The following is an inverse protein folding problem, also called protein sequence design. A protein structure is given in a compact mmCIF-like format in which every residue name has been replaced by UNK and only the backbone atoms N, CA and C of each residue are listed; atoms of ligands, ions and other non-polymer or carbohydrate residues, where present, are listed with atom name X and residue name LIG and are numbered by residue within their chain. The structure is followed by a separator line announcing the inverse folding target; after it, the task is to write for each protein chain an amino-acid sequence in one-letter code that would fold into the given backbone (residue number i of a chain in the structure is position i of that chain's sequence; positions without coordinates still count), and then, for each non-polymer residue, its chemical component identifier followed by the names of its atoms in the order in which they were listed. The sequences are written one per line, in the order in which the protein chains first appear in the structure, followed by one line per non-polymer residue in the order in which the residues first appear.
data_IF_514336438508
#
_entry.id   IF_514336438508
#
_cell.length_a   1.000
_cell.length_b   1.000
_cell.length_c   1.000
_cell.angle_alpha   90.00
_cell.angle_beta   90.00
_cell.angle_gamma   90.00
#
_symmetry.space_group_name_H-M   'P 1'
#
loop_
_entity.id
_entity.type
_entity.pdbx_description
1 polymer ?
#
# COMPACT_ATOMS: atom_id res chain seq x y z
N UNK A 1 0.86 -31.85 22.14
CA UNK A 1 -0.98 -32.26 21.97
C UNK A 1 -0.93 -30.69 21.09
N UNK A 2 -1.68 -31.51 19.66
CA UNK A 2 -2.38 -30.17 18.93
C UNK A 2 -3.57 -29.59 19.47
N UNK A 3 -3.78 -28.70 19.96
CA UNK A 3 -4.97 -28.10 20.40
C UNK A 3 -5.09 -26.98 19.12
N UNK A 4 -6.25 -27.95 18.63
CA UNK A 4 -7.38 -27.37 17.50
C UNK A 4 -8.37 -26.57 17.96
N UNK A 5 -7.48 -25.15 18.29
CA UNK A 5 -8.66 -24.03 18.52
C UNK A 5 -9.60 -23.70 17.50
N UNK A 6 -11.15 -24.37 17.44
CA UNK A 6 -11.95 -24.26 16.83
C UNK A 6 -12.38 -22.63 16.94
N UNK A 7 -12.37 -21.97 15.88
CA UNK A 7 -12.49 -20.35 16.23
C UNK A 7 -13.88 -20.89 16.14
N UNK A 8 -15.34 -20.25 16.77
CA UNK A 8 -16.68 -20.20 16.74
C UNK A 8 -16.93 -19.56 16.12
N UNK A 9 -16.61 -18.86 15.50
CA UNK A 9 -17.25 -17.61 14.42
C UNK A 9 -16.74 -18.47 13.12
N UNK A 10 -18.19 -17.76 11.91
CA UNK A 10 -17.88 -18.26 10.47
C UNK A 10 -17.56 -16.93 9.72
N UNK A 11 -15.46 -18.06 9.74
CA UNK A 11 -14.67 -17.06 8.98
C UNK A 11 -15.29 -16.16 7.79
N UNK A 12 -15.96 -17.14 6.55
CA UNK A 12 -16.56 -15.97 5.84
C UNK A 12 -17.48 -15.45 6.02
N UNK A 13 -18.33 -15.38 6.78
CA UNK A 13 -19.20 -14.21 7.53
C UNK A 13 -18.42 -13.04 7.86
N UNK A 14 -17.15 -12.50 8.21
CA UNK A 14 -16.50 -12.16 9.28
C UNK A 14 -15.55 -11.53 7.65
N UNK A 15 -14.91 -12.30 7.20
CA UNK A 15 -14.30 -11.25 5.87
C UNK A 15 -15.06 -11.08 4.35
N UNK A 16 -15.80 -11.59 4.60
CA UNK A 16 -17.15 -11.43 3.41
C UNK A 16 -16.33 -11.39 2.34
N UNK A 17 -17.25 -10.58 1.01
CA UNK A 17 -16.85 -10.66 -0.35
C UNK A 17 -16.11 -10.87 -0.69
N UNK A 18 -15.39 -10.78 -1.45
CA UNK A 18 -14.32 -9.97 -2.61
C UNK A 18 -12.94 -10.66 -2.09
N UNK A 19 -12.58 -11.34 -1.01
CA UNK A 19 -11.31 -11.82 -0.42
C UNK A 19 -11.34 -13.67 -0.89
N UNK A 20 -11.64 -14.16 -1.34
CA UNK A 20 -11.67 -15.67 -1.00
C UNK A 20 -10.11 -15.99 -2.25
N UNK A 21 -9.86 -15.78 -3.00
CA UNK A 21 -8.45 -15.99 -4.17
C UNK A 21 -7.68 -15.39 -2.65
N UNK A 22 -7.58 -14.18 -2.53
CA UNK A 22 -6.52 -13.51 -1.40
C UNK A 22 -6.32 -13.81 -0.29
N UNK A 23 -7.52 -15.00 0.28
CA UNK A 23 -7.04 -15.30 1.72
C UNK A 23 -6.38 -16.53 1.35
N UNK A 24 -6.64 -17.51 0.30
CA UNK A 24 -6.20 -18.66 0.04
C UNK A 24 -5.47 -19.01 -0.90
N UNK A 25 -4.03 -17.79 -0.85
CA UNK A 25 -3.18 -17.75 -1.79
C UNK A 25 -2.13 -17.41 -0.91
N UNK A 26 -0.72 -18.59 -1.79
CA UNK A 26 0.48 -18.31 -1.04
C UNK A 26 1.31 -18.85 -1.46
N UNK A 27 1.19 -17.74 -3.22
CA UNK A 27 2.52 -17.38 -3.66
C UNK A 27 3.48 -16.48 -2.95
N UNK A 28 4.75 -15.95 -3.28
CA UNK A 28 5.61 -14.95 -2.54
C UNK A 28 4.86 -13.63 -2.39
N UNK A 29 4.25 -12.78 -3.17
CA UNK A 29 3.67 -11.70 -3.89
C UNK A 29 1.93 -11.82 -3.44
N UNK A 30 1.22 -10.87 -2.14
CA UNK A 30 0.19 -10.58 -2.28
C UNK A 30 0.13 -9.25 -2.55
N UNK A 31 -0.85 -8.60 -3.45
CA UNK A 31 -0.53 -7.14 -3.44
C UNK A 31 -2.21 -6.46 -3.98
N UNK A 32 -2.57 -5.69 -2.98
CA UNK A 32 -4.14 -5.74 -3.23
C UNK A 32 -4.39 -4.17 -2.92
N UNK A 33 -4.24 -3.75 -4.40
CA UNK A 33 -4.98 -2.38 -4.57
C UNK A 33 -6.21 -1.48 -4.31
N UNK A 34 -6.93 -0.73 -3.66
CA UNK A 34 -7.82 -0.41 -3.47
C UNK A 34 -8.29 0.77 -2.81
N UNK A 35 -9.46 0.98 -3.40
CA UNK A 35 -10.29 2.54 -2.41
C UNK A 35 -10.36 2.26 -1.19
N UNK A 36 -10.71 3.71 -0.18
CA UNK A 36 -11.42 3.28 0.64
C UNK A 36 -12.41 2.19 0.94
N UNK A 37 -12.11 1.97 1.96
CA UNK A 37 -13.40 1.38 2.52
C UNK A 37 -13.72 0.00 1.95
N UNK A 38 -12.55 -0.54 0.72
CA UNK A 38 -12.69 -1.60 0.59
C UNK A 38 -11.80 -2.70 1.71
N UNK A 39 -12.42 -3.11 2.61
CA UNK A 39 -11.53 -3.80 3.57
C UNK A 39 -9.95 -4.47 3.98
N UNK A 40 -9.04 -3.62 2.96
CA UNK A 40 -7.62 -4.07 3.03
C UNK A 40 -7.27 -4.62 3.79
N UNK A 41 -6.85 -3.22 4.81
CA UNK A 41 -6.37 -3.78 6.14
C UNK A 41 -6.91 -4.69 6.71
N UNK A 42 -8.49 -4.48 7.02
CA UNK A 42 -9.17 -5.35 8.02
C UNK A 42 -8.97 -6.99 7.35
N UNK A 43 -9.29 -6.97 6.08
CA UNK A 43 -9.20 -8.71 6.05
C UNK A 43 -7.31 -9.07 5.92
N UNK A 44 -6.23 -8.28 5.83
CA UNK A 44 -4.90 -8.36 6.07
C UNK A 44 -4.71 -9.05 7.76
N UNK A 45 -5.26 -7.97 8.45
CA UNK A 45 -5.24 -8.11 9.84
C UNK A 45 -6.08 -9.25 10.69
N UNK A 46 -6.91 -9.63 10.01
CA UNK A 46 -7.72 -11.10 10.40
C UNK A 46 -6.97 -12.24 9.77
N UNK A 47 -6.13 -12.21 8.27
CA UNK A 47 -5.54 -13.31 7.79
C UNK A 47 -4.48 -13.63 8.88
N UNK A 48 -3.85 -12.26 9.68
CA UNK A 48 -2.12 -12.38 10.07
C UNK A 48 -2.67 -13.22 11.28
N UNK A 49 -3.85 -12.89 12.09
CA UNK A 49 -4.22 -13.58 13.30
C UNK A 49 -4.42 -14.85 13.64
N UNK A 50 -5.41 -15.00 12.35
CA UNK A 50 -5.99 -16.52 11.54
C UNK A 50 -5.00 -17.38 11.60
N UNK A 51 -3.75 -16.93 10.80
CA UNK A 51 -2.88 -17.83 10.19
C UNK A 51 -1.33 -18.34 11.10
N UNK A 52 -1.32 -17.27 11.87
CA UNK A 52 -0.61 -17.20 12.39
C UNK A 52 -0.86 -18.55 13.81
N UNK A 53 -2.37 -18.67 14.18
CA UNK A 53 -2.76 -19.40 15.31
C UNK A 53 -2.68 -20.99 14.28
N UNK A 54 -3.05 -21.00 13.09
CA UNK A 54 -2.49 -22.33 12.19
C UNK A 54 -1.26 -23.22 11.68
N UNK A 55 -0.24 -21.74 12.09
CA UNK A 55 0.93 -22.05 11.79
C UNK A 55 2.11 -21.86 13.12
N UNK A 56 2.30 -22.72 13.85
CA UNK A 56 3.11 -22.58 15.42
C UNK A 56 4.39 -21.59 15.12
N UNK A 57 4.80 -21.86 14.21
CA UNK A 57 6.44 -21.66 13.81
C UNK A 57 6.69 -20.05 12.82
N UNK A 58 5.31 -19.98 12.46
CA UNK A 58 5.34 -18.39 11.74
C UNK A 58 5.12 -17.34 12.32
N UNK A 59 6.33 -16.49 12.18
CA UNK A 59 5.71 -14.60 12.62
C UNK A 59 5.98 -14.36 11.86
N UNK A 60 5.23 -13.24 11.87
CA UNK A 60 5.10 -11.70 10.78
C UNK A 60 5.59 -10.51 11.28
N UNK A 61 6.32 -9.81 10.52
CA UNK A 61 6.61 -8.30 10.37
C UNK A 61 5.37 -7.86 9.32
N UNK A 62 5.55 -6.13 10.34
CA UNK A 62 4.60 -5.34 9.56
C UNK A 62 5.24 -4.15 9.44
N UNK A 63 5.50 -3.62 8.49
CA UNK A 63 6.23 -2.25 7.85
C UNK A 63 5.25 -1.49 7.48
N UNK A 64 5.80 0.07 7.67
CA UNK A 64 4.99 0.97 7.20
C UNK A 64 5.97 1.98 7.14
N UNK A 65 6.25 3.39 6.21
CA UNK A 65 6.75 3.95 5.99
C UNK A 65 7.58 4.60 7.30
N UNK A 66 6.54 4.85 8.30
CA UNK A 66 7.40 6.35 9.55
C UNK A 66 6.76 5.09 10.48
N UNK A 67 7.16 4.55 11.45
CA UNK A 67 7.30 3.44 12.75
C UNK A 67 6.11 4.30 13.52
N UNK A 68 6.23 5.51 13.72
CA UNK A 68 5.35 5.98 15.05
C UNK A 68 3.93 6.17 14.77
N UNK A 69 3.32 5.77 13.02
CA UNK A 69 2.21 5.45 12.44
C UNK A 69 1.19 4.04 12.70
N UNK A 70 2.03 3.16 13.38
CA UNK A 70 1.56 1.81 13.67
C UNK A 70 0.46 1.63 14.83
N UNK A 71 0.90 2.93 15.80
CA UNK A 71 0.33 2.37 17.05
C UNK A 71 -1.13 2.64 16.87
N UNK A 72 -1.76 3.56 16.03
CA UNK A 72 -3.10 3.81 15.74
C UNK A 72 -3.74 3.83 14.62
N UNK A 73 -2.51 2.72 13.38
CA UNK A 73 -3.56 1.64 12.43
C UNK A 73 -2.82 0.61 12.68
N UNK A 74 -2.13 -0.34 11.92
CA UNK A 74 -1.99 -1.78 12.07
C UNK A 74 -1.52 -2.36 13.58
N UNK A 75 -1.33 -1.87 14.68
CA UNK A 75 -1.32 -2.48 15.76
C UNK A 75 -2.81 -2.50 16.14
N UNK A 76 -3.01 -1.40 16.12
CA UNK A 76 -4.58 -1.52 16.59
C UNK A 76 -5.88 -2.50 15.51
N UNK A 77 -5.39 -2.52 14.32
CA UNK A 77 -6.29 -3.37 13.68
C UNK A 77 -6.09 -4.73 13.65
N UNK A 78 -4.66 -4.96 14.34
CA UNK A 78 -4.17 -6.01 14.61
C UNK A 78 -5.15 -6.77 15.84
N UNK A 79 -5.09 -5.88 17.00
CA UNK A 79 -5.75 -5.96 17.98
C UNK A 79 -7.44 -5.85 18.16
N UNK A 80 -7.79 -5.16 17.39
CA UNK A 80 -8.98 -5.01 16.71
C UNK A 80 -9.40 -6.59 15.87
N UNK A 81 -8.24 -7.60 15.19
CA UNK A 81 -8.64 -8.34 14.63
C UNK A 81 -8.81 -9.43 15.60
N UNK A 82 -7.95 -9.67 16.54
CA UNK A 82 -7.98 -10.76 17.32
C UNK A 82 -9.05 -10.53 18.38
N UNK A 83 -9.80 -9.58 18.71
CA UNK A 83 -11.35 -9.57 19.26
C UNK A 83 -12.20 -9.92 18.43
N UNK A 84 -12.77 -9.68 17.11
CA UNK A 84 -13.32 -10.19 16.30
C UNK A 84 -13.26 -11.28 16.07
N UNK A 85 -11.99 -11.92 15.88
CA UNK A 85 -11.92 -13.78 16.10
C UNK A 85 -12.18 -14.10 17.26
N UNK A 86 -12.67 -13.47 18.84
CA UNK A 86 -12.75 -13.98 19.75
C UNK A 86 -11.82 -14.71 20.36
N UNK A 87 -10.14 -14.33 20.25
CA UNK A 87 -9.13 -14.83 20.48
C UNK A 87 -8.22 -13.99 21.08
N UNK A 88 -8.77 -12.22 21.88
CA UNK A 88 -7.85 -11.73 22.20
C UNK A 88 -6.98 -12.17 23.46
N UNK A 89 -7.75 -13.32 24.14
CA UNK A 89 -7.26 -13.94 25.35
C UNK A 89 -5.40 -14.60 25.03
N UNK A 90 -5.34 -15.15 23.63
CA UNK A 90 -4.47 -15.47 23.31
C UNK A 90 -3.11 -15.13 22.84
N UNK A 91 -3.25 -13.43 23.35
CA UNK A 91 -2.50 -12.33 22.48
C UNK A 91 -2.52 -11.79 23.62
N UNK A 92 -0.50 -10.80 23.54
CA UNK A 92 0.09 -9.77 24.80
C UNK A 92 0.21 -9.39 23.54
N UNK A 93 -0.22 -7.69 23.50
CA UNK A 93 0.22 -7.02 23.00
C UNK A 93 1.12 -5.51 23.62
N UNK A 94 2.32 -6.07 23.43
CA UNK A 94 2.74 -4.63 24.04
C UNK A 94 3.22 -3.36 23.61
N UNK A 95 3.58 -2.36 23.81
CA UNK A 95 3.69 -1.04 23.60
C UNK A 95 4.96 -0.67 23.33
N UNK A 96 5.79 -1.47 24.53
CA UNK A 96 6.66 -0.91 24.48
C UNK A 96 7.89 -2.05 24.91
N UNK A 97 8.80 -3.01 23.85
CA UNK A 97 8.47 -3.16 22.73
C UNK A 97 7.05 -3.10 21.95
N UNK A 98 6.74 -2.33 20.48
CA UNK A 98 5.91 -2.45 20.20
C UNK A 98 5.66 -3.65 19.09
N UNK A 99 5.02 -4.61 19.66
CA UNK A 99 4.85 -6.06 19.28
C UNK A 99 3.49 -6.57 19.90
N UNK A 100 3.56 -7.53 19.18
CA UNK A 100 1.99 -8.75 19.73
C UNK A 100 2.51 -10.19 19.89
N UNK A 101 2.39 -11.11 20.96
CA UNK A 101 2.98 -12.10 20.85
C UNK A 101 1.45 -13.16 20.85
N UNK A 102 1.79 -13.75 20.29
CA UNK A 102 0.66 -15.24 20.39
C UNK A 102 1.12 -16.08 21.68
N UNK A 103 0.67 -16.02 22.87
CA UNK A 103 0.68 -16.68 24.33
C UNK A 103 1.38 -17.94 24.00
N UNK A 104 0.35 -18.97 23.69
CA UNK A 104 0.88 -20.39 23.35
C UNK A 104 1.61 -21.34 22.92
N UNK A 105 2.27 -20.59 21.74
CA UNK A 105 3.53 -20.83 20.98
C UNK A 105 4.78 -19.69 20.92
N UNK A 106 4.58 -18.49 21.51
CA UNK A 106 5.53 -17.38 21.51
C UNK A 106 5.87 -16.80 20.36
N UNK A 107 5.35 -16.83 19.07
CA UNK A 107 5.17 -16.23 18.12
C UNK A 107 4.79 -14.70 18.00
N UNK A 108 5.74 -14.29 17.07
CA UNK A 108 5.93 -12.72 17.55
C UNK A 108 4.88 -11.68 16.13
N UNK A 109 4.15 -10.83 16.23
CA UNK A 109 4.01 -9.63 15.15
C UNK A 109 5.13 -8.74 15.27
N UNK A 110 5.98 -8.37 14.60
CA UNK A 110 7.07 -7.11 14.73
C UNK A 110 6.58 -5.96 13.96
N UNK A 111 6.80 -4.76 14.62
CA UNK A 111 6.86 -3.31 13.93
C UNK A 111 8.09 -3.01 13.78
N UNK A 112 8.22 -2.61 11.89
CA UNK A 112 9.12 -2.04 11.59
C UNK A 112 8.85 -0.50 11.31
N UNK A 113 9.54 0.59 11.17
CA UNK A 113 9.51 1.82 10.01
C UNK A 113 10.86 1.39 9.13
N UNK A 114 10.44 2.56 7.64
CA UNK A 114 11.29 2.11 6.70
C UNK A 114 12.16 3.69 6.82
N UNK A 115 11.82 4.58 7.58
CA UNK A 115 12.70 5.14 8.59
C UNK A 115 13.83 5.40 9.40
N UNK A 116 14.09 3.72 9.96
CA UNK A 116 15.13 3.41 10.22
C UNK A 116 15.59 2.15 9.33
N UNK A 117 15.97 2.16 8.40
CA UNK A 117 16.61 0.70 7.62
C UNK A 117 17.63 0.27 8.06
N UNK A 118 18.18 0.17 9.26
CA UNK A 118 19.23 -0.47 9.92
C UNK A 118 18.40 -1.59 10.85
N UNK A 119 17.07 -1.27 11.41
CA UNK A 119 16.22 -1.93 12.37
C UNK A 119 15.70 -3.01 11.36
N UNK A 120 15.69 -3.12 9.93
CA UNK A 120 15.00 -4.03 9.38
C UNK A 120 16.32 -5.63 8.74
N UNK A 121 17.27 -4.61 8.52
CA UNK A 121 18.26 -5.37 7.77
C UNK A 121 18.71 -6.72 9.04
N UNK A 122 18.61 -6.95 10.21
CA UNK A 122 19.13 -6.97 11.30
C UNK A 122 18.16 -7.93 12.19
N UNK A 123 16.69 -7.91 11.65
CA UNK A 123 15.33 -8.70 11.85
C UNK A 123 15.73 -10.58 12.54
N UNK A 124 15.61 -10.58 13.87
CA UNK A 124 16.05 -11.83 14.39
C UNK A 124 14.52 -12.49 15.30
N UNK A 125 14.11 -13.38 14.66
CA UNK A 125 13.21 -14.00 15.79
C UNK A 125 13.69 -15.46 16.72
N UNK A 126 12.86 -15.33 17.90
CA UNK A 126 13.68 -15.85 18.87
C UNK A 126 13.20 -17.28 18.63
N UNK A 127 12.05 -17.60 18.10
CA UNK A 127 11.32 -18.85 17.61
C UNK A 127 10.50 -19.07 16.29
N UNK A 128 10.61 -19.98 16.08
CA UNK A 128 10.29 -20.08 14.47
C UNK A 128 10.79 -19.57 13.52
N UNK A 129 10.25 -19.00 12.21
CA UNK A 129 10.79 -17.94 11.48
C UNK A 129 9.78 -17.26 11.03
N UNK A 130 10.75 -16.01 10.40
CA UNK A 130 9.67 -15.27 9.54
C UNK A 130 9.48 -15.37 8.23
N UNK A 131 8.42 -15.67 8.34
CA UNK A 131 7.50 -15.88 7.41
C UNK A 131 6.96 -15.21 6.27
N UNK A 132 5.70 -14.12 7.47
CA UNK A 132 5.16 -13.47 6.74
C UNK A 132 5.94 -12.01 7.01
N UNK A 133 5.33 -11.09 5.60
CA UNK A 133 5.47 -9.63 5.75
C UNK A 133 4.58 -8.82 5.35
N UNK A 134 3.97 -7.90 5.68
CA UNK A 134 2.89 -6.62 5.97
C UNK A 134 3.53 -5.55 5.51
N UNK A 135 3.24 -4.73 4.22
CA UNK A 135 3.33 -3.65 3.43
C UNK A 135 2.28 -2.72 3.95
N UNK A 136 1.51 -2.01 4.64
CA UNK A 136 0.31 -1.30 5.30
C UNK A 136 1.12 0.24 4.06
N UNK A 137 -0.01 0.50 3.53
CA UNK A 137 0.08 1.64 2.67
C UNK A 137 1.39 1.72 2.26
N UNK A 138 1.69 1.22 1.37
CA UNK A 138 2.78 0.33 0.79
C UNK A 138 2.95 1.66 -0.72
N UNK A 139 1.99 2.25 -1.19
CA UNK A 139 1.99 3.44 -2.07
C UNK A 139 3.07 4.98 -1.23
N UNK A 140 3.47 4.76 0.25
CA UNK A 140 4.04 5.43 0.57
C UNK A 140 5.73 5.32 0.51
N UNK A 141 5.97 4.15 -0.40
CA UNK A 141 7.55 3.62 -0.38
C UNK A 141 7.52 4.19 -2.00
N UNK A 142 8.43 5.03 -2.18
CA UNK A 142 8.66 5.83 -2.93
C UNK A 142 9.84 4.92 -3.66
N UNK A 143 10.91 4.64 -2.82
CA UNK A 143 12.04 4.14 -3.55
C UNK A 143 11.79 2.27 -3.45
N UNK A 144 11.74 1.65 -4.83
CA UNK A 144 11.48 0.63 -4.79
C UNK A 144 12.97 -0.14 -3.95
N UNK A 145 14.13 0.15 -3.92
CA UNK A 145 15.27 -0.95 -3.30
C UNK A 145 14.56 -0.93 -1.39
N UNK A 146 14.29 -0.12 -0.98
CA UNK A 146 13.89 0.15 0.40
C UNK A 146 12.83 -1.26 0.43
N UNK A 147 11.99 -1.70 -0.32
CA UNK A 147 11.27 -2.80 -0.53
C UNK A 147 12.33 -3.92 -0.92
N UNK A 148 12.97 -4.07 -1.31
CA UNK A 148 13.79 -5.02 -2.00
C UNK A 148 14.58 -5.48 -0.64
N UNK A 149 15.04 -4.57 0.03
CA UNK A 149 15.79 -4.69 1.60
C UNK A 149 14.85 -5.61 2.17
N UNK A 150 14.10 -5.33 2.96
CA UNK A 150 12.95 -5.95 3.21
C UNK A 150 12.77 -7.47 2.71
N UNK A 151 11.91 -7.52 1.31
CA UNK A 151 11.63 -8.56 0.58
C UNK A 151 13.16 -9.84 0.78
N UNK A 152 14.64 -9.30 0.29
CA UNK A 152 15.78 -9.98 0.92
C UNK A 152 15.66 -10.42 2.21
N UNK A 153 15.35 -9.61 4.14
CA UNK A 153 15.75 -9.68 4.71
C UNK A 153 14.44 -11.24 4.63
N UNK A 154 13.48 -11.58 4.46
CA UNK A 154 12.44 -12.30 4.08
C UNK A 154 13.16 -13.99 3.29
N UNK A 155 14.17 -14.43 3.99
CA UNK A 155 14.76 -15.67 3.42
C UNK A 155 14.56 -16.57 4.34
N UNK A 156 15.82 -18.20 4.44
CA UNK A 156 15.54 -19.06 5.21
C UNK A 156 14.92 -20.23 4.58
N UNK A 157 15.12 -21.15 5.11
CA UNK A 157 14.74 -22.78 4.76
C UNK A 157 13.19 -22.80 6.06
N UNK A 158 12.38 -23.06 5.07
CA UNK A 158 10.67 -22.84 5.53
C UNK A 158 10.25 -25.08 5.96
N UNK A 159 10.06 -25.24 7.26
CA UNK A 159 9.20 -26.40 7.53
C UNK A 159 8.23 -27.13 6.26
N UNK A 160 7.94 -27.87 6.12
CA UNK A 160 7.05 -28.90 5.36
C UNK A 160 6.12 -28.09 5.86
N UNK A 161 4.87 -27.69 4.60
CA UNK A 161 4.12 -26.84 4.66
C UNK A 161 4.04 -25.83 4.35
N UNK A 162 4.86 -24.85 5.21
CA UNK A 162 5.06 -23.40 5.47
C UNK A 162 5.42 -22.59 4.11
N UNK A 163 5.17 -21.24 4.44
CA UNK A 163 5.47 -20.42 3.09
C UNK A 163 5.88 -19.34 3.19
N UNK A 164 6.77 -18.31 2.55
CA UNK A 164 6.72 -16.93 2.36
C UNK A 164 5.55 -15.81 1.75
N UNK A 165 5.23 -15.34 2.61
CA UNK A 165 4.11 -14.32 1.79
C UNK A 165 4.63 -13.15 2.33
N UNK A 166 4.77 -12.16 1.47
CA UNK A 166 4.70 -10.83 1.43
C UNK A 166 3.26 -10.03 0.68
N UNK A 167 2.65 -9.25 1.55
CA UNK A 167 1.45 -9.08 1.28
C UNK A 167 1.42 -7.12 1.17
N UNK A 168 0.79 -6.46 0.17
CA UNK A 168 1.18 -5.10 -0.10
C UNK A 168 -0.52 -4.74 -0.01
N UNK A 169 -0.61 -3.53 0.72
CA UNK A 169 -1.71 -3.36 0.76
C UNK A 169 -2.27 -1.52 0.69
N UNK A 170 -2.44 -0.49 -0.15
CA UNK A 170 -2.64 0.31 -0.69
C UNK A 170 -3.68 1.12 -1.34
N UNK A 171 -3.65 2.16 -1.65
CA UNK A 171 -4.49 3.29 -2.36
C UNK A 171 -3.41 3.48 -3.29
N UNK A 172 -3.96 3.45 -4.86
CA UNK A 172 -3.16 4.06 -6.09
C UNK A 172 -3.03 5.08 -6.55
N UNK A 173 -2.63 5.91 -6.12
CA UNK A 173 -2.98 7.37 -5.66
C UNK A 173 -2.16 7.72 -7.26
N UNK A 174 -1.04 7.18 -7.64
CA UNK A 174 -0.08 7.46 -9.47
C UNK A 174 0.16 6.46 -10.16
N UNK A 175 -0.60 6.27 -11.60
CA UNK A 175 0.09 4.96 -12.01
C UNK A 175 1.95 4.97 -12.45
N UNK A 176 2.25 5.82 -12.27
CA UNK A 176 3.84 6.11 -12.31
C UNK A 176 4.85 5.49 -11.11
N UNK A 177 4.15 5.09 -10.26
CA UNK A 177 4.50 4.11 -9.10
C UNK A 177 5.37 2.83 -9.42
N UNK A 178 6.23 2.83 -9.19
CA UNK A 178 6.90 1.52 -8.72
C UNK A 178 6.20 0.29 -8.90
N UNK A 179 5.11 0.06 -7.63
CA UNK A 179 4.30 -0.98 -7.49
C UNK A 179 3.42 -1.11 -8.73
N UNK A 180 3.24 -0.29 -9.62
CA UNK A 180 2.55 -0.80 -10.84
C UNK A 180 3.12 -1.27 -11.87
N UNK A 181 4.16 -0.95 -12.66
CA UNK A 181 5.23 -1.81 -12.93
C UNK A 181 5.52 -3.28 -12.64
N UNK A 182 5.66 -3.25 -11.59
CA UNK A 182 6.29 -4.27 -10.92
C UNK A 182 5.20 -5.71 -10.41
N UNK A 183 4.22 -5.07 -10.22
CA UNK A 183 3.38 -5.89 -9.69
C UNK A 183 2.21 -6.30 -10.57
N UNK A 184 1.74 -4.97 -11.62
CA UNK A 184 0.35 -5.19 -12.43
C UNK A 184 0.00 -4.97 -13.89
N UNK A 185 1.49 -4.36 -14.39
CA UNK A 185 1.92 -4.48 -15.40
C UNK A 185 2.24 -5.62 -15.96
N UNK A 186 3.17 -6.65 -15.49
CA UNK A 186 3.42 -8.00 -15.37
C UNK A 186 3.35 -9.08 -14.58
N UNK A 187 3.08 -10.42 -15.94
CA UNK A 187 2.02 -11.48 -15.10
C UNK A 187 3.27 -12.02 -14.86
N UNK A 188 3.16 -12.46 -13.12
CA UNK A 188 3.99 -13.82 -12.95
C UNK A 188 3.38 -14.65 -11.67
N UNK A 189 3.76 -15.62 -11.86
CA UNK A 189 2.72 -16.88 -11.18
C UNK A 189 3.36 -17.06 -9.79
N UNK A 190 4.35 -15.75 -9.51
CA UNK A 190 4.04 -15.83 -7.80
C UNK A 190 4.00 -14.38 -7.64
N UNK A 191 2.80 -13.80 -8.14
CA UNK A 191 2.01 -12.55 -8.21
C UNK A 191 0.58 -12.72 -7.88
N UNK A 192 0.14 -12.47 -6.67
CA UNK A 192 -1.26 -12.38 -7.05
C UNK A 192 -1.75 -10.62 -6.62
N UNK A 193 -2.14 -10.10 -7.61
CA UNK A 193 -2.28 -8.30 -7.99
C UNK A 193 -4.01 -8.53 -7.48
N UNK A 194 -4.72 -8.14 -6.94
CA UNK A 194 -6.11 -7.27 -6.90
C UNK A 194 -6.70 -6.31 -6.98
N UNK A 195 -7.62 -5.49 -7.28
CA UNK A 195 -8.39 -4.64 -7.42
C UNK A 195 -9.51 -4.83 -6.14
N UNK A 196 -9.51 -3.91 -5.06
CA UNK A 196 -11.12 -3.70 -4.34
C UNK A 196 -11.21 -2.43 -4.40
N UNK A 197 -12.50 -2.44 -4.09
CA UNK A 197 -13.38 -1.18 -4.17
C UNK A 197 -14.48 -1.00 -2.42
N UNK A 198 -15.20 0.00 -2.46
CA UNK A 198 -16.35 -0.13 -1.09
C UNK A 198 -17.18 -1.06 -1.45
N UNK A 199 -17.68 -1.58 -2.65
CA UNK A 199 -18.97 -2.61 -3.17
C UNK A 199 -18.84 -3.69 -3.02
N UNK A 200 -17.45 -3.91 -2.54
CA UNK A 200 -17.33 -5.37 -1.85
C UNK A 200 -17.69 -5.64 0.21
N UNK A 201 -17.58 -4.18 0.42
CA UNK A 201 -17.71 -4.29 1.39
C UNK A 201 -19.13 -4.41 1.95
N UNK A 202 -19.65 -5.31 2.36
CA UNK A 202 -21.45 -5.19 2.67
C UNK A 202 -21.26 -4.86 4.15
N UNK A 203 -20.29 -4.83 4.79
CA UNK A 203 -20.54 -3.99 6.37
C UNK A 203 -20.94 -2.57 6.56
N UNK A 204 -20.08 -1.94 5.13
CA UNK A 204 -20.29 -0.17 5.00
C UNK A 204 -21.59 0.32 5.20
N UNK A 205 -22.13 0.98 6.14
CA UNK A 205 -23.35 1.77 6.14
C UNK A 205 -23.59 2.81 5.46
N UNK A 206 -25.24 3.07 4.92
CA UNK A 206 -25.76 3.78 3.90
C UNK A 206 -25.16 4.71 3.80
N UNK A 207 -24.70 5.93 5.11
CA UNK A 207 -24.31 7.27 4.58
C UNK A 207 -22.68 6.95 4.43
N UNK A 208 -21.78 5.79 4.47
CA UNK A 208 -21.00 5.98 3.91
C UNK A 208 -20.55 5.75 2.45
N UNK A 209 -22.02 4.92 1.94
CA UNK A 209 -22.29 4.73 0.28
C UNK A 209 -22.63 6.21 -0.12
N UNK A 210 -23.50 7.22 0.63
CA UNK A 210 -23.93 8.25 0.20
C UNK A 210 -22.61 9.38 0.26
N UNK A 211 -21.54 8.87 0.89
CA UNK A 211 -20.77 10.06 0.67
C UNK A 211 -19.53 9.54 -0.90
N UNK A 212 -19.55 8.53 -1.39
CA UNK A 212 -19.06 7.51 -2.15
C UNK A 212 -19.68 8.45 -3.22
N UNK A 213 -21.60 8.28 -3.21
CA UNK A 213 -22.10 8.53 -4.47
C UNK A 213 -21.77 9.86 -4.92
N UNK A 214 -22.01 11.36 -3.57
CA UNK A 214 -21.67 12.02 -3.67
C UNK A 214 -20.09 13.00 -4.41
N UNK A 215 -19.03 11.84 -3.89
CA UNK A 215 -17.63 11.97 -4.29
C UNK A 215 -17.64 11.50 -5.54
N UNK A 216 -18.46 10.69 -6.27
CA UNK A 216 -18.82 10.17 -7.75
C UNK A 216 -19.27 11.12 -8.82
N UNK A 217 -20.19 12.34 -7.86
CA UNK A 217 -21.17 13.84 -8.83
C UNK A 217 -19.75 14.66 -9.04
N UNK A 218 -19.18 14.77 -7.45
CA UNK A 218 -18.55 16.32 -7.48
C UNK A 218 -17.13 16.41 -7.87
N UNK A 219 -16.46 15.06 -7.81
CA UNK A 219 -14.96 14.79 -7.99
C UNK A 219 -14.97 13.15 -8.78
N UNK A 220 -14.86 13.03 -9.69
CA UNK A 220 -14.74 12.02 -10.60
C UNK A 220 -13.49 11.29 -10.29
N UNK A 221 -12.44 12.16 -10.74
CA UNK A 221 -11.20 11.58 -10.41
C UNK A 221 -10.70 11.04 -9.20
N UNK A 222 -11.37 12.09 -7.97
CA UNK A 222 -11.07 11.29 -6.79
C UNK A 222 -11.89 10.08 -6.54
N UNK A 223 -13.25 9.72 -7.20
CA UNK A 223 -14.03 8.91 -6.89
C UNK A 223 -13.11 7.49 -7.65
N UNK A 224 -12.57 8.04 -9.14
CA UNK A 224 -12.11 6.69 -9.37
C UNK A 224 -10.35 6.05 -8.77
N UNK A 225 -9.91 6.98 -7.83
CA UNK A 225 -9.01 6.03 -7.31
C UNK A 225 -9.46 5.72 -5.52
N UNK A 226 -10.01 6.68 -5.14
CA UNK A 226 -10.91 6.30 -3.48
C UNK A 226 -12.06 5.74 -3.08
N UNK A 227 -13.16 5.60 -4.72
CA UNK A 227 -13.75 5.23 -4.15
C UNK A 227 -14.08 3.68 -5.31
N UNK A 228 -13.16 3.70 -6.46
CA UNK A 228 -13.09 2.66 -7.50
C UNK A 228 -11.86 1.69 -7.10
N UNK A 229 -10.78 2.08 -6.57
CA UNK A 229 -9.56 1.85 -6.71
C UNK A 229 -8.49 1.67 -7.90
N UNK A 230 -8.95 2.24 -8.69
CA UNK A 230 -7.89 2.36 -10.01
C UNK A 230 -6.62 3.51 -10.04
N UNK A 231 -6.19 3.24 -10.50
CA UNK A 231 -4.79 3.90 -10.77
C UNK A 231 -4.90 5.32 -10.44
N UNK A 232 -4.37 6.41 -9.85
CA UNK A 232 -4.44 7.99 -10.24
C UNK A 232 -3.65 8.78 -11.08
N UNK A 233 -4.02 8.76 -12.37
CA UNK A 233 -2.77 10.20 -13.05
C UNK A 233 -2.64 11.17 -12.09
N UNK A 234 -1.10 11.19 -12.27
CA UNK A 234 -0.31 11.63 -11.12
C UNK A 234 -0.38 12.92 -10.73
N UNK A 235 -1.02 13.00 -9.49
CA UNK A 235 -0.69 14.85 -8.52
C UNK A 235 0.09 15.09 -9.11
N UNK A 236 -0.39 17.06 -8.89
CA UNK A 236 1.35 17.47 -9.40
C UNK A 236 1.48 17.94 -10.55
N UNK A 237 0.52 17.90 -11.45
CA UNK A 237 0.43 18.57 -12.35
C UNK A 237 -0.70 19.94 -12.29
N UNK A 238 -0.02 20.90 -12.63
CA UNK A 238 -0.72 22.42 -12.09
C UNK A 238 -1.75 22.61 -13.33
N UNK A 239 -1.24 21.42 -14.34
CA UNK A 239 -1.94 21.65 -15.45
C UNK A 239 -2.67 19.93 -16.08
N UNK A 240 -3.67 19.82 -16.04
CA UNK A 240 -3.99 18.27 -15.86
C UNK A 240 -4.32 18.19 -17.38
N UNK A 241 -4.78 18.72 -18.07
CA UNK A 241 -4.78 19.29 -20.17
C UNK A 241 -4.19 20.28 -20.59
N UNK A 242 -2.74 19.37 -20.09
CA UNK A 242 -1.37 19.39 -21.35
C UNK A 242 -1.46 18.72 -22.42
N UNK A 243 -1.07 19.30 -23.62
CA UNK A 243 -0.52 18.45 -24.83
C UNK A 243 0.50 18.93 -24.91
N UNK A 244 1.90 17.44 -24.93
CA UNK A 244 3.06 17.27 -25.24
C UNK A 244 3.10 17.43 -27.11
N UNK A 245 3.68 18.60 -27.45
CA UNK A 245 3.85 19.09 -29.08
C UNK A 245 5.10 19.25 -29.16
N UNK A 246 5.76 19.04 -30.44
CA UNK A 246 6.71 18.98 -31.26
C UNK A 246 6.30 20.42 -31.98
N UNK A 247 7.13 21.47 -32.24
CA UNK A 247 7.27 22.42 -32.56
C UNK A 247 8.52 23.30 -32.04
N UNK A 248 8.40 24.16 -33.50
CA UNK A 248 9.82 25.35 -33.83
C UNK A 248 9.95 26.36 -33.09
N UNK A 249 10.85 26.63 -31.91
CA UNK A 249 10.57 27.72 -31.11
C UNK A 249 11.07 28.87 -32.20
N UNK A 250 12.09 28.85 -33.33
CA UNK A 250 12.43 29.82 -34.07
C UNK A 250 10.98 30.35 -34.64
N UNK A 251 10.26 29.69 -35.46
CA UNK A 251 9.04 29.76 -36.08
C UNK A 251 7.94 30.22 -34.93
N UNK A 252 8.25 30.38 -33.23
CA UNK A 252 7.21 30.63 -32.69
C UNK A 252 7.58 32.38 -32.32
N UNK A 253 9.00 32.50 -32.16
CA UNK A 253 9.77 33.49 -31.71
C UNK A 253 9.45 34.50 -32.93
N UNK A 254 9.10 34.19 -34.04
CA UNK A 254 8.61 34.98 -35.61
C UNK A 254 7.35 35.88 -35.27
N UNK A 255 6.42 35.34 -34.58
CA UNK A 255 4.85 35.46 -34.66
C UNK A 255 4.95 36.97 -33.71
N UNK A 256 3.87 37.58 -34.31
CA UNK A 256 3.88 39.06 -33.62
C UNK A 256 3.15 38.80 -32.24
N UNK A 257 3.28 39.51 -31.35
CA UNK A 257 2.41 39.11 -30.22
C UNK A 257 2.99 38.16 -28.88
N UNK A 258 4.05 37.45 -29.53
CA UNK A 258 4.38 36.31 -28.31
C UNK A 258 5.12 37.36 -27.27
N UNK A 259 4.91 36.88 -25.61
CA UNK A 259 5.56 37.55 -24.68
C UNK A 259 6.62 36.52 -23.93
N UNK A 260 7.63 36.62 -23.90
CA UNK A 260 8.80 35.47 -23.21
C UNK A 260 8.71 36.18 -21.81
N UNK A 261 8.27 34.69 -20.72
CA UNK A 261 8.54 35.18 -19.21
C UNK A 261 9.64 33.83 -19.00
N UNK A 262 10.36 34.37 -17.97
CA UNK A 262 11.40 33.30 -17.40
C UNK A 262 11.10 32.87 -15.84
N UNK A 263 10.67 31.87 -15.23
CA UNK A 263 10.43 31.09 -14.13
C UNK A 263 11.58 30.52 -13.67
N UNK A 264 12.25 30.84 -12.37
CA UNK A 264 13.36 30.94 -11.22
C UNK A 264 12.96 29.57 -10.53
N UNK A 265 13.08 28.56 -10.39
CA UNK A 265 12.21 27.63 -9.11
C UNK A 265 13.50 27.08 -8.50
N UNK A 266 13.75 27.64 -7.16
CA UNK A 266 14.98 27.00 -6.13
C UNK A 266 14.61 25.96 -5.74
N UNK A 267 14.36 24.96 -6.37
CA UNK A 267 13.31 23.19 -5.41
C UNK A 267 15.08 22.99 -4.64
N UNK A 268 14.42 22.39 -3.35
CA UNK A 268 15.23 21.22 -2.64
C UNK A 268 16.62 20.67 -3.16
N UNK A 269 15.94 20.02 -4.65
CA UNK A 269 17.26 19.13 -5.60
C UNK A 269 17.95 20.10 -6.13
N UNK A 270 19.44 19.65 -6.11
CA UNK A 270 20.90 20.38 -6.45
C UNK A 270 20.74 20.55 -8.14
N UNK A 271 19.59 21.20 -8.34
CA UNK A 271 19.85 21.60 -10.18
C UNK A 271 18.53 22.80 -10.44
N UNK A 272 18.69 23.87 -10.78
CA UNK A 272 17.75 24.37 -11.07
C UNK A 272 17.12 24.17 -12.21
N UNK A 273 15.64 24.45 -11.98
CA UNK A 273 15.19 24.08 -13.13
C UNK A 273 14.79 25.50 -13.67
N UNK A 274 15.29 25.48 -14.69
CA UNK A 274 15.43 26.93 -15.68
C UNK A 274 14.05 26.46 -16.81
N UNK A 275 13.02 27.07 -16.67
CA UNK A 275 12.40 27.13 -17.41
C UNK A 275 11.53 28.02 -18.69
N UNK A 276 11.61 28.01 -19.76
CA UNK A 276 11.03 29.12 -20.19
C UNK A 276 9.46 29.14 -21.08
N UNK A 277 8.79 29.91 -20.59
CA UNK A 277 7.09 30.25 -20.95
C UNK A 277 6.87 31.14 -21.83
N UNK A 278 6.41 30.07 -22.55
CA UNK A 278 5.34 30.98 -23.96
C UNK A 278 4.07 31.60 -23.50
N UNK A 279 4.03 32.48 -23.44
CA UNK A 279 1.65 32.70 -23.15
C UNK A 279 1.93 33.46 -24.79
N UNK A 280 0.76 33.24 -25.51
CA UNK A 280 0.07 33.65 -26.31
C UNK A 280 -1.71 33.91 -25.90
N UNK A 281 -1.59 35.45 -26.54
CA UNK A 281 -3.38 35.47 -26.17
C UNK A 281 -4.09 35.21 -25.11
N UNK A 282 -3.46 34.93 -23.93
CA UNK A 282 -4.21 34.44 -22.64
C UNK A 282 -4.05 32.91 -22.39
N UNK A 283 -3.92 31.73 -23.42
CA UNK A 283 -3.60 30.65 -22.92
C UNK A 283 -1.69 30.50 -22.82
N UNK A 284 -1.27 29.42 -21.83
CA UNK A 284 -0.14 28.48 -21.53
C UNK A 284 0.03 27.80 -23.17
N UNK A 285 1.55 28.41 -23.33
CA UNK A 285 1.62 27.54 -24.95
C UNK A 285 2.64 26.49 -24.87
N UNK A 286 3.45 26.69 -23.81
CA UNK A 286 4.41 25.63 -23.41
C UNK A 286 5.17 25.86 -22.10
N UNK A 287 5.95 24.95 -21.80
CA UNK A 287 7.11 25.18 -20.90
C UNK A 287 8.43 24.44 -20.98
N UNK A 288 9.54 24.58 -21.16
CA UNK A 288 10.36 23.32 -21.54
C UNK A 288 11.81 23.73 -20.49
N UNK A 289 11.44 22.80 -19.12
CA UNK A 289 12.91 22.25 -18.71
C UNK A 289 14.36 21.86 -19.65
N UNK A 290 14.95 23.08 -19.36
CA UNK A 290 16.26 22.90 -19.57
C UNK A 290 17.28 22.50 -18.86
N UNK A 291 18.10 20.92 -18.26
CA UNK A 291 18.93 20.76 -18.02
C UNK A 291 20.32 21.39 -18.06
#
# INVERSE_FOLDING_TARGET
MKATLKIKKNLPQIIGKGYATYWNYKGRYRVVKGGRGSKKSTTTALWIIYKMMQYPLANTLVIRRIFNTHKDSTYTQLKWASNVLGVSHLWKFSKSPLEATYIPTGQKILFRGLDDPMSITSITVEHGHLCWCWFEEAFQIMNEDDFNKVDMSIRGELPKGYFKQITLSFNPWSEKHWLKKRFFDVKDEDVLAITTNYTCNEFLGEDDKKLFEKMKINNPRRYNIEGLGNWGIAEGLVYDNFEELEFNIDEIKKRRNIKSAFGLDFGLMLAPICGDIYRKCGELVNARCIA
#
